data_IF_483792867237
#
_entry.id   IF_483792867237
#
_cell.length_a   1.000
_cell.length_b   1.000
_cell.length_c   1.000
_cell.angle_alpha   90.00
_cell.angle_beta   90.00
_cell.angle_gamma   90.00
#
_symmetry.space_group_name_H-M   'P 1'
#
loop_
_entity.id
_entity.type
_entity.pdbx_description
1 polymer ?
#
# COMPACT_ATOMS: atom_id res chain seq x y z
N UNK A 1 -2.41 -20.14 6.58
CA UNK A 1 -3.32 -20.07 5.87
C UNK A 1 -3.68 -18.37 5.86
N UNK A 2 -3.45 -17.87 4.75
CA UNK A 2 -4.12 -16.53 4.26
C UNK A 2 -5.73 -15.80 3.77
N UNK A 3 -6.11 -15.24 5.27
CA UNK A 3 -7.86 -15.44 5.20
C UNK A 3 -7.97 -14.18 4.29
N UNK A 4 -8.78 -15.13 3.31
CA UNK A 4 -9.35 -14.00 1.69
C UNK A 4 -9.81 -12.99 2.16
N UNK A 5 -9.53 -11.88 1.80
CA UNK A 5 -10.78 -11.19 1.83
C UNK A 5 -12.02 -11.59 1.57
N UNK A 6 -13.74 -11.00 1.76
CA UNK A 6 -14.53 -12.09 1.36
C UNK A 6 -14.85 -11.57 0.32
N UNK A 7 -14.58 -10.03 -0.55
CA UNK A 7 -15.24 -9.32 -1.36
C UNK A 7 -14.23 -8.88 -2.43
N UNK A 8 -13.29 -9.70 -2.57
CA UNK A 8 -11.73 -9.58 -3.52
C UNK A 8 -11.82 -9.92 -4.52
N UNK A 9 -12.03 -9.96 -5.96
CA UNK A 9 -11.66 -10.50 -7.31
C UNK A 9 -9.97 -11.30 -7.38
N UNK A 10 -10.30 -12.86 -7.53
CA UNK A 10 -8.78 -13.47 -7.73
C UNK A 10 -7.98 -12.85 -8.39
N UNK A 11 -6.75 -12.77 -8.30
CA UNK A 11 -5.57 -12.40 -9.29
C UNK A 11 -5.50 -13.10 -10.26
N UNK A 12 -5.33 -14.23 -10.53
CA UNK A 12 -5.40 -15.08 -11.00
C UNK A 12 -6.82 -15.53 -11.94
N UNK A 13 -7.78 -15.04 -11.75
CA UNK A 13 -8.75 -15.64 -12.24
C UNK A 13 -9.26 -14.08 -13.10
N UNK A 14 -8.34 -13.31 -13.57
CA UNK A 14 -8.65 -11.96 -14.32
C UNK A 14 -8.33 -12.51 -15.99
N UNK A 15 -9.23 -12.72 -16.66
CA UNK A 15 -8.76 -13.50 -17.95
C UNK A 15 -7.93 -12.03 -19.29
N UNK A 16 -6.80 -12.63 -19.37
CA UNK A 16 -5.99 -11.85 -20.17
C UNK A 16 -5.41 -11.21 -19.42
N UNK A 17 -5.30 -10.07 -20.57
CA UNK A 17 -4.19 -8.58 -19.42
C UNK A 17 -2.78 -8.63 -18.66
N UNK A 18 -2.43 -9.72 -19.61
CA UNK A 18 -0.82 -9.97 -19.28
C UNK A 18 0.16 -9.37 -19.46
N UNK A 19 -0.01 -8.07 -19.61
CA UNK A 19 0.95 -7.10 -19.38
C UNK A 19 0.83 -6.33 -18.52
N UNK A 20 -0.83 -6.06 -17.88
CA UNK A 20 -0.93 -5.07 -16.59
C UNK A 20 -0.40 -6.07 -15.95
N UNK A 21 -0.83 -7.36 -15.35
CA UNK A 21 -0.39 -8.55 -14.90
C UNK A 21 0.79 -8.39 -14.44
N UNK A 22 1.61 -8.69 -15.40
CA UNK A 22 3.43 -8.70 -15.36
C UNK A 22 4.03 -7.43 -14.87
N UNK A 23 3.60 -6.01 -15.58
CA UNK A 23 3.78 -4.85 -15.10
C UNK A 23 3.30 -4.54 -13.65
N UNK A 24 2.09 -5.27 -12.89
CA UNK A 24 1.72 -5.26 -11.50
C UNK A 24 2.81 -5.63 -10.45
N UNK A 25 3.10 -7.41 -11.16
CA UNK A 25 4.05 -8.12 -10.40
C UNK A 25 5.59 -7.86 -10.30
N UNK A 26 5.35 -7.32 -10.90
CA UNK A 26 7.41 -6.63 -11.64
C UNK A 26 7.47 -5.78 -10.26
N UNK A 27 6.57 -4.76 -10.25
CA UNK A 27 6.26 -3.65 -9.33
C UNK A 27 6.66 -4.07 -8.10
N UNK A 28 5.86 -5.10 -7.82
CA UNK A 28 5.61 -5.52 -6.44
C UNK A 28 6.71 -6.17 -6.18
N UNK A 29 7.59 -6.36 -6.95
CA UNK A 29 9.03 -6.70 -6.52
C UNK A 29 10.00 -5.82 -6.34
N UNK A 30 10.48 -5.16 -7.46
CA UNK A 30 11.04 -3.53 -7.24
C UNK A 30 10.26 -2.66 -7.54
N UNK A 31 9.92 -1.59 -6.72
CA UNK A 31 9.42 -0.25 -6.74
C UNK A 31 10.03 0.63 -7.75
N UNK A 32 11.54 0.06 -7.59
CA UNK A 32 12.52 1.49 -8.36
C UNK A 32 12.38 1.11 -9.74
N UNK A 33 11.43 0.25 -10.50
CA UNK A 33 11.00 0.31 -11.59
C UNK A 33 10.05 1.59 -11.81
N UNK A 34 9.45 2.22 -11.15
CA UNK A 34 8.63 3.29 -10.83
C UNK A 34 7.48 3.20 -11.34
N UNK A 35 6.50 4.37 -11.33
CA UNK A 35 4.79 3.66 -11.42
C UNK A 35 4.40 2.81 -12.59
N UNK A 36 3.00 2.41 -12.75
CA UNK A 36 2.31 1.54 -13.93
C UNK A 36 1.25 2.64 -14.27
N UNK A 37 1.26 2.98 -15.60
CA UNK A 37 0.89 3.02 -16.14
C UNK A 37 -0.88 2.95 -16.82
N UNK A 38 -1.73 2.28 -17.04
CA UNK A 38 -2.43 1.43 -17.28
C UNK A 38 -3.69 2.31 -18.42
N UNK A 39 -3.90 2.63 -19.27
CA UNK A 39 -4.33 2.73 -20.87
C UNK A 39 -5.94 2.27 -20.80
N UNK A 40 -6.69 2.04 -21.55
CA UNK A 40 -7.91 1.42 -21.53
C UNK A 40 -9.03 1.76 -21.80
N UNK A 41 -10.47 1.31 -21.44
CA UNK A 41 -11.51 1.93 -21.69
C UNK A 41 -11.80 1.64 -20.26
N UNK A 42 -13.16 2.36 -19.95
CA UNK A 42 -13.84 1.89 -18.47
C UNK A 42 -14.32 0.54 -18.63
N UNK A 43 -14.38 -0.06 -17.63
CA UNK A 43 -15.20 -1.30 -17.27
C UNK A 43 -13.77 -2.39 -17.85
N UNK A 44 -12.60 -2.20 -17.90
CA UNK A 44 -11.63 -3.23 -18.43
C UNK A 44 -10.92 -3.98 -17.23
N UNK A 45 -11.51 -3.98 -16.18
CA UNK A 45 -11.06 -4.45 -14.82
C UNK A 45 -9.55 -3.72 -14.22
N UNK A 46 -9.33 -2.53 -14.45
CA UNK A 46 -7.35 -1.83 -14.23
C UNK A 46 -7.68 -1.96 -13.01
N UNK A 47 -8.87 -1.34 -11.72
CA UNK A 47 -9.31 -1.08 -10.68
C UNK A 47 -9.28 -2.36 -9.57
N UNK A 48 -9.62 -3.48 -10.77
CA UNK A 48 -9.64 -5.06 -9.85
C UNK A 48 -8.44 -5.51 -10.01
N UNK A 49 -8.03 -5.31 -11.04
CA UNK A 49 -6.09 -6.14 -11.29
C UNK A 49 -5.64 -5.94 -9.78
N UNK A 50 -5.90 -3.84 -9.43
CA UNK A 50 -4.56 -3.67 -8.63
C UNK A 50 -5.07 -4.05 -7.25
N UNK A 51 -6.94 -4.23 -6.85
CA UNK A 51 -7.26 -4.51 -5.79
C UNK A 51 -7.29 -6.09 -5.53
N UNK A 52 -7.10 -7.06 -6.77
CA UNK A 52 -6.59 -9.01 -6.82
C UNK A 52 -5.22 -8.70 -6.36
N UNK A 53 -4.42 -7.77 -6.76
CA UNK A 53 -2.77 -7.71 -6.62
C UNK A 53 -2.24 -7.89 -5.12
N UNK A 54 -3.32 -6.52 -3.94
CA UNK A 54 -2.58 -6.62 -2.95
C UNK A 54 -3.64 -7.55 -1.82
N UNK A 55 -5.08 -8.22 -2.55
CA UNK A 55 -5.02 -9.35 -1.49
C UNK A 55 -4.59 -10.31 -1.31
N UNK A 56 -3.52 -10.60 -2.71
CA UNK A 56 -2.28 -11.87 -2.91
C UNK A 56 -1.04 -11.54 -2.38
N UNK A 57 -0.61 -10.37 -2.21
CA UNK A 57 0.44 -9.68 -1.60
C UNK A 57 0.88 -10.40 -0.35
N UNK A 58 1.62 -10.65 0.44
CA UNK A 58 2.36 -11.37 2.25
C UNK A 58 1.58 -10.36 3.21
N UNK A 59 1.80 -10.58 4.24
CA UNK A 59 1.54 -9.35 5.24
C UNK A 59 2.95 -9.06 5.69
N UNK A 60 3.17 -7.34 6.09
CA UNK A 60 4.34 -6.79 6.04
C UNK A 60 4.21 -6.75 7.56
N UNK A 61 5.29 -6.58 8.06
CA UNK A 61 5.71 -6.13 9.47
C UNK A 61 5.69 -4.61 9.35
N UNK A 62 5.22 -4.41 10.62
CA UNK A 62 4.83 -2.69 11.20
C UNK A 62 4.78 -2.65 12.39
N UNK A 63 5.43 -1.09 12.73
CA UNK A 63 5.22 -0.44 14.29
C UNK A 63 4.06 -0.50 14.43
N UNK A 64 3.43 -0.90 15.61
CA UNK A 64 2.24 -1.06 15.62
C UNK A 64 1.74 0.63 16.13
N UNK A 65 0.73 1.12 16.22
CA UNK A 65 -0.38 2.16 15.76
C UNK A 65 0.43 3.21 14.98
N UNK A 66 1.56 2.75 14.13
CA UNK A 66 2.09 3.42 13.36
C UNK A 66 1.36 4.05 12.09
N UNK A 67 0.96 5.12 11.68
CA UNK A 67 0.01 5.71 10.69
C UNK A 67 0.79 5.41 8.91
N UNK A 68 1.88 5.34 9.28
CA UNK A 68 2.92 5.39 8.46
C UNK A 68 2.91 4.00 8.17
N UNK A 69 3.05 3.67 8.69
CA UNK A 69 3.45 1.62 9.16
C UNK A 69 5.11 1.37 8.74
N UNK A 70 6.15 2.50 9.36
CA UNK A 70 7.57 2.10 9.65
C UNK A 70 7.54 0.22 10.03
N UNK A 71 8.88 0.13 8.96
CA UNK A 71 9.02 -1.08 9.35
C UNK A 71 10.15 -1.22 10.40
N UNK A 72 9.96 -2.28 11.45
CA UNK A 72 10.54 -2.37 12.55
C UNK A 72 11.95 -2.82 12.55
N UNK A 73 12.17 -3.31 10.92
CA UNK A 73 13.45 -4.08 10.90
C UNK A 73 14.73 -2.71 10.41
N UNK A 74 14.01 -1.46 10.09
CA UNK A 74 14.94 -0.64 9.12
C UNK A 74 14.66 0.61 10.32
N UNK A 75 15.65 1.35 11.13
CA UNK A 75 15.37 2.26 11.34
C UNK A 75 15.73 3.49 10.79
N UNK A 76 16.37 3.34 9.50
CA UNK A 76 16.55 4.59 8.80
C UNK A 76 15.05 5.03 7.92
N UNK A 77 13.94 4.04 8.01
CA UNK A 77 12.70 4.84 7.50
C UNK A 77 11.47 4.86 8.30
N UNK A 78 12.18 5.08 9.46
CA UNK A 78 11.31 5.30 10.69
C UNK A 78 10.60 7.02 10.63
N UNK A 79 9.41 7.17 11.03
CA UNK A 79 8.99 8.58 11.21
C UNK A 79 9.54 8.96 12.23
N UNK A 80 9.12 10.22 12.64
CA UNK A 80 9.36 11.03 14.08
C UNK A 80 8.76 10.31 14.81
N UNK A 81 7.65 10.00 14.91
CA UNK A 81 6.59 9.40 15.88
C UNK A 81 7.32 8.13 16.73
N UNK A 82 8.16 7.46 15.54
CA UNK A 82 8.67 6.30 16.14
C UNK A 82 10.05 6.01 16.46
N UNK A 83 11.07 7.17 15.79
CA UNK A 83 11.86 7.58 16.67
C UNK A 83 11.70 7.92 17.81
N UNK A 84 10.76 8.68 18.41
CA UNK A 84 10.65 8.71 19.77
C UNK A 84 9.92 7.95 20.62
N UNK A 85 9.19 7.21 20.10
CA UNK A 85 8.35 6.48 20.55
C UNK A 85 10.01 5.04 21.19
N UNK A 86 10.91 4.90 20.11
CA UNK A 86 11.97 4.09 20.33
C UNK A 86 12.72 4.04 21.70
N UNK A 87 12.82 5.88 21.77
CA UNK A 87 14.03 6.05 23.01
C UNK A 87 13.07 6.16 24.36
N UNK A 88 11.77 6.24 24.10
CA UNK A 88 10.83 5.64 25.70
C UNK A 88 10.71 4.74 25.90
N UNK A 89 11.15 3.68 24.82
CA UNK A 89 10.96 1.36 25.20
C UNK A 89 11.21 1.28 23.66
N UNK A 90 10.92 -0.25 23.50
CA UNK A 90 10.59 -0.97 22.65
C UNK A 90 9.83 -1.29 22.10
N UNK A 91 9.49 -0.94 20.31
CA UNK A 91 8.67 -0.18 19.64
C UNK A 91 7.82 -2.05 19.40
N UNK A 92 6.66 -2.07 19.31
CA UNK A 92 5.57 -3.49 19.40
C UNK A 92 5.60 -3.06 17.93
N UNK A 93 5.57 -4.12 17.40
CA UNK A 93 5.46 -4.87 15.86
C UNK A 93 4.02 -5.96 15.73
N UNK A 94 3.51 -5.31 14.83
CA UNK A 94 2.64 -6.12 13.85
C UNK A 94 2.47 -6.07 12.76
N UNK A 95 1.77 -7.65 12.28
CA UNK A 95 1.41 -7.50 11.00
C UNK A 95 0.05 -6.96 10.49
N UNK A 96 0.49 -6.48 9.43
CA UNK A 96 -0.47 -5.90 8.22
C UNK A 96 -0.61 -6.34 7.10
N UNK A 97 -1.41 -6.13 6.03
CA UNK A 97 -1.44 -6.31 4.91
C UNK A 97 -1.27 -4.81 4.09
N UNK A 98 -0.90 -4.76 3.01
CA UNK A 98 -0.83 -4.01 2.44
C UNK A 98 -1.81 -2.76 2.05
N UNK A 99 -2.04 -1.42 2.14
CA UNK A 99 -3.25 -0.73 1.96
C UNK A 99 -3.13 -0.61 0.54
N UNK A 100 -4.15 -0.81 0.33
CA UNK A 100 -4.23 0.13 -1.22
C UNK A 100 -5.53 1.41 -0.86
N UNK A 101 -5.10 2.86 -1.26
CA UNK A 101 -5.59 4.26 -1.20
C UNK A 101 -5.71 4.36 -2.60
N UNK A 102 -7.03 4.58 -2.82
CA UNK A 102 -7.76 5.14 -3.95
C UNK A 102 -7.42 6.85 -3.76
N UNK A 103 -6.96 7.56 -4.79
CA UNK A 103 -6.47 8.79 -4.90
C UNK A 103 -7.56 9.53 -6.26
N UNK A 104 -8.54 10.23 -5.70
CA UNK A 104 -9.73 10.57 -6.48
C UNK A 104 -9.02 11.91 -7.03
N UNK A 105 -9.74 12.06 -8.44
CA UNK A 105 -9.30 13.38 -8.94
C UNK A 105 -9.60 14.37 -8.50
N UNK A 106 -10.74 15.14 -7.27
CA UNK A 106 -10.86 15.99 -7.16
C UNK A 106 -10.19 16.50 -5.33
N UNK A 107 -9.34 14.95 -5.11
CA UNK A 107 -8.37 15.43 -3.85
C UNK A 107 -7.76 16.86 -4.05
N UNK A 108 -7.93 17.39 -3.23
CA UNK A 108 -6.77 18.97 -2.30
C UNK A 108 -5.30 18.64 -2.19
N UNK A 109 -4.64 19.09 -2.45
CA UNK A 109 -3.17 19.05 -2.20
C UNK A 109 -2.66 18.80 -0.81
N UNK A 110 -4.34 19.70 0.54
CA UNK A 110 -3.35 19.39 1.66
C UNK A 110 -4.60 17.80 1.97
N UNK A 111 -5.22 17.71 1.54
CA UNK A 111 -5.40 16.24 1.61
C UNK A 111 -4.80 14.74 1.29
N UNK A 112 -3.92 14.89 0.15
CA UNK A 112 -2.54 14.06 0.12
C UNK A 112 -1.50 14.26 0.85
N UNK A 113 -1.13 15.92 1.14
CA UNK A 113 0.42 15.73 1.98
C UNK A 113 -0.58 16.19 3.52
N UNK A 114 -1.22 16.53 3.66
CA UNK A 114 -1.94 16.30 5.05
C UNK A 114 -1.90 18.19 5.57
N UNK A 115 -2.48 18.89 6.48
CA UNK A 115 -2.53 20.02 6.54
C UNK A 115 -1.63 20.17 7.73
N UNK A 116 -1.03 21.35 7.97
CA UNK A 116 -0.15 21.81 9.14
C UNK A 116 -1.52 22.99 9.97
N UNK A 117 -1.79 22.81 10.80
CA UNK A 117 -2.73 23.75 12.06
C UNK A 117 -1.71 24.53 12.72
N UNK A 118 -1.97 26.02 12.04
CA UNK A 118 -0.96 27.39 12.31
C UNK A 118 -1.42 27.85 13.87
N UNK A 119 -3.12 27.28 14.30
CA UNK A 119 -3.39 27.99 15.64
C UNK A 119 -3.83 27.35 16.90
N UNK A 120 -2.47 26.30 17.22
CA UNK A 120 -2.10 26.14 18.71
C UNK A 120 -1.40 26.35 19.27
#
# INVERSE_FOLDING_TARGET
MTRRPANVFPFSAIVGQETLKLALLLNAVDPRVGGVLVRGEKGTAKSTAVRALAAILPQIDVVEACRYGCDPAEPGSWCDECRERRDAGPLPKTQRRPRIVDLPVSATEDRLIGTLDFEA
#
